data_IF_980302722301
#
_entry.id   IF_980302722301
#
_cell.length_a   1.000
_cell.length_b   1.000
_cell.length_c   1.000
_cell.angle_alpha   90.00
_cell.angle_beta   90.00
_cell.angle_gamma   90.00
#
_symmetry.space_group_name_H-M   'P 1'
#
loop_
_entity.id
_entity.type
_entity.pdbx_description
1 polymer ?
#
# COMPACT_ATOMS: atom_id res chain seq x y z
N UNK A 1 26.23 0.95 13.01
CA UNK A 1 25.14 1.38 13.78
C UNK A 1 23.82 0.87 12.99
N UNK A 2 23.79 -0.57 13.68
CA UNK A 2 22.56 -1.57 13.51
C UNK A 2 21.71 -1.63 12.64
N UNK A 3 21.68 -1.90 11.07
CA UNK A 3 20.79 -1.34 10.31
C UNK A 3 19.32 -2.40 10.58
N UNK A 4 18.26 -2.24 11.18
CA UNK A 4 17.57 -2.98 11.47
C UNK A 4 16.90 -3.33 10.31
N UNK A 5 17.06 -5.02 10.60
CA UNK A 5 16.49 -5.52 9.07
C UNK A 5 15.00 -6.04 9.91
N UNK A 6 14.62 -5.85 10.13
CA UNK A 6 13.07 -6.53 10.75
C UNK A 6 12.71 -5.59 11.76
N UNK A 7 11.63 -5.01 11.50
CA UNK A 7 11.17 -4.18 12.40
C UNK A 7 9.38 -5.31 12.92
N UNK A 8 9.47 -6.22 13.66
CA UNK A 8 8.36 -6.74 14.85
C UNK A 8 7.10 -5.64 14.80
N UNK A 9 5.87 -5.72 13.88
CA UNK A 9 4.76 -4.65 14.43
C UNK A 9 4.28 -5.33 15.76
N UNK A 10 3.70 -3.78 16.71
CA UNK A 10 3.72 -3.88 17.65
C UNK A 10 1.93 -2.89 17.78
N UNK A 11 1.71 -2.25 16.41
CA UNK A 11 0.30 -1.40 15.76
C UNK A 11 -0.60 -2.47 15.32
N UNK A 12 -1.81 -1.72 15.69
CA UNK A 12 -2.95 -2.51 15.57
C UNK A 12 -3.18 -2.91 13.76
N UNK A 13 -4.00 -4.31 13.41
CA UNK A 13 -3.98 -4.84 12.46
C UNK A 13 -5.17 -4.11 11.62
N UNK A 14 -4.98 -3.41 10.33
CA UNK A 14 -6.44 -2.34 9.94
C UNK A 14 -7.05 -3.97 9.59
N UNK A 15 -8.21 -3.76 10.00
CA UNK A 15 -9.33 -4.53 9.19
C UNK A 15 -10.27 -3.75 8.60
N UNK A 16 -9.96 -2.08 8.37
CA UNK A 16 -11.03 -1.71 7.52
C UNK A 16 -10.66 -2.29 6.24
N UNK A 17 -12.20 -2.12 5.65
CA UNK A 17 -12.43 -2.80 4.01
C UNK A 17 -11.35 -2.08 3.22
N UNK A 18 -10.56 -2.75 2.22
CA UNK A 18 -9.43 -1.76 1.66
C UNK A 18 -10.59 -1.27 0.44
N UNK A 19 -10.52 0.10 -0.01
CA UNK A 19 -11.29 0.69 -1.15
C UNK A 19 -10.53 0.67 -2.63
N UNK A 20 -10.77 0.26 -3.68
CA UNK A 20 -10.02 0.72 -4.89
C UNK A 20 -9.49 2.04 -5.06
N UNK A 21 -8.45 2.83 -5.77
CA UNK A 21 -8.08 4.15 -5.42
C UNK A 21 -8.69 4.99 -6.95
N UNK A 22 -9.96 4.35 -7.69
CA UNK A 22 -11.07 5.66 -7.67
C UNK A 22 -11.53 5.44 -7.05
N UNK A 23 -12.40 4.41 -6.48
CA UNK A 23 -13.28 4.70 -5.25
C UNK A 23 -13.14 5.76 -4.33
N UNK A 24 -11.72 5.81 -3.65
CA UNK A 24 -11.20 6.40 -2.52
C UNK A 24 -11.10 7.70 -3.22
N UNK A 25 -10.41 8.25 -4.16
CA UNK A 25 -10.83 8.83 -4.78
C UNK A 25 -11.73 9.90 -5.04
N UNK A 26 -13.19 9.38 -4.82
CA UNK A 26 -14.79 10.09 -4.79
C UNK A 26 -14.60 10.06 -3.33
N UNK A 27 -14.63 9.17 -2.61
CA UNK A 27 -14.93 9.19 -1.09
C UNK A 27 -13.85 9.06 -0.29
N UNK A 28 -13.21 10.16 0.35
CA UNK A 28 -12.00 10.43 1.31
C UNK A 28 -12.25 9.96 2.85
N UNK A 29 -13.38 9.03 3.08
CA UNK A 29 -13.43 8.80 4.51
C UNK A 29 -12.79 7.28 5.05
N UNK A 30 -11.90 6.49 3.61
CA UNK A 30 -11.28 5.31 4.14
C UNK A 30 -9.92 5.44 4.69
N UNK A 31 -9.74 4.45 5.53
CA UNK A 31 -8.26 4.32 6.14
C UNK A 31 -7.29 3.09 5.45
N UNK A 32 -8.00 2.32 4.33
CA UNK A 32 -7.48 1.67 3.90
C UNK A 32 -7.51 1.88 2.12
N UNK A 33 -6.60 2.10 1.26
CA UNK A 33 -7.01 1.36 -0.13
C UNK A 33 -6.17 0.09 -0.80
N UNK A 34 -6.69 -0.03 -1.70
CA UNK A 34 -6.35 -0.99 -2.98
C UNK A 34 -5.73 -0.96 -3.74
N UNK A 35 -4.74 -1.05 -3.99
CA UNK A 35 -4.04 -0.76 -5.93
C UNK A 35 -3.95 -2.14 -6.34
N UNK A 36 -4.57 -1.76 -7.60
CA UNK A 36 -4.90 -2.67 -8.88
C UNK A 36 -3.59 -2.31 -9.73
N UNK A 37 -3.35 -3.76 -10.61
CA UNK A 37 -2.37 -3.40 -11.56
C UNK A 37 -2.59 -2.16 -12.74
N UNK A 38 -1.94 -1.20 -12.60
CA UNK A 38 -2.41 -0.34 -13.57
C UNK A 38 -2.88 1.26 -12.96
N UNK A 39 -3.49 0.87 -11.82
CA UNK A 39 -3.30 2.04 -11.02
C UNK A 39 -2.13 3.35 -10.79
N UNK A 40 -2.82 4.45 -10.54
CA UNK A 40 -1.53 5.36 -10.38
C UNK A 40 -1.32 5.73 -8.44
N UNK A 41 -0.63 5.02 -8.06
CA UNK A 41 0.02 4.90 -6.78
C UNK A 41 0.17 6.43 -6.53
N UNK A 42 0.53 7.63 -7.63
CA UNK A 42 0.85 8.75 -7.41
C UNK A 42 -0.40 9.45 -7.09
N UNK A 43 -1.62 9.29 -7.31
CA UNK A 43 -2.64 9.62 -6.86
C UNK A 43 -3.29 9.63 -5.35
N UNK A 44 -2.15 8.75 -4.38
CA UNK A 44 -2.63 8.49 -3.04
C UNK A 44 -1.60 9.31 -1.99
N UNK A 45 -0.69 10.31 -2.78
CA UNK A 45 -0.08 10.88 -2.45
C UNK A 45 -0.14 11.79 -1.35
N UNK A 46 -1.05 12.89 -1.98
CA UNK A 46 -2.14 13.82 -0.98
C UNK A 46 -2.52 13.48 0.04
N UNK A 47 -2.88 12.12 0.28
CA UNK A 47 -3.80 11.71 1.30
C UNK A 47 -3.07 10.76 2.46
N UNK A 48 -1.85 10.18 1.76
CA UNK A 48 -0.63 9.42 2.78
C UNK A 48 -1.52 9.40 4.26
N UNK A 49 -1.12 10.61 4.97
CA UNK A 49 -1.37 10.68 6.41
C UNK A 49 -2.59 10.29 6.53
N UNK A 50 -3.36 9.78 5.87
CA UNK A 50 -5.15 9.56 6.48
C UNK A 50 -4.99 7.47 6.29
N UNK A 51 -4.24 7.13 5.55
CA UNK A 51 -3.99 6.36 5.23
C UNK A 51 -2.98 5.52 6.18
N UNK A 52 -3.81 4.00 6.82
CA UNK A 52 -3.32 3.68 7.98
C UNK A 52 -2.92 2.27 7.17
N UNK A 53 -3.41 1.86 5.79
CA UNK A 53 -3.37 0.59 4.75
C UNK A 53 -3.14 0.67 3.66
N UNK A 54 -2.27 0.45 3.12
CA UNK A 54 -2.48 0.00 1.36
C UNK A 54 -1.79 -1.13 1.14
N UNK A 55 -3.11 -2.01 0.61
CA UNK A 55 -2.90 -3.08 -0.44
C UNK A 55 -2.44 -3.06 -1.57
N UNK A 56 -1.63 -3.89 -2.52
CA UNK A 56 -1.05 -3.78 -3.72
C UNK A 56 -1.22 -5.17 -4.42
N UNK A 57 -1.92 -5.11 -4.52
CA UNK A 57 -2.15 -6.43 -5.67
C UNK A 57 -1.14 -6.68 -6.88
N UNK A 58 -0.51 -8.32 -6.51
CA UNK A 58 0.05 -9.03 -7.08
C UNK A 58 -0.63 -9.98 -8.12
N UNK A 59 -1.65 -10.10 -8.94
CA UNK A 59 -2.10 -10.92 -9.65
C UNK A 59 -1.36 -12.00 -10.44
N UNK A 60 0.04 -11.96 -10.72
CA UNK A 60 1.02 -12.65 -11.20
C UNK A 60 1.93 -12.17 -10.51
N UNK A 61 3.16 -13.49 -10.18
CA UNK A 61 4.62 -13.13 -10.12
C UNK A 61 5.90 -12.19 -10.88
N UNK A 62 4.97 -12.21 -11.88
CA UNK A 62 5.94 -11.91 -13.43
C UNK A 62 4.96 -10.19 -13.27
N UNK A 63 4.89 -9.60 -12.57
CA UNK A 63 3.91 -8.26 -12.40
C UNK A 63 4.65 -7.37 -11.67
N UNK A 64 5.55 -6.68 -12.13
CA UNK A 64 6.58 -6.33 -11.53
C UNK A 64 6.00 -4.52 -11.13
N UNK A 65 4.86 -3.94 -11.75
CA UNK A 65 4.23 -2.80 -11.44
C UNK A 65 4.13 -2.67 -9.39
N UNK A 66 3.74 -3.62 -9.01
CA UNK A 66 3.48 -3.74 -8.07
C UNK A 66 4.23 -3.00 -6.89
N UNK A 67 5.85 -3.81 -7.65
CA UNK A 67 6.86 -3.39 -6.48
C UNK A 67 7.24 -1.49 -7.08
N UNK A 68 7.14 -1.18 -7.90
CA UNK A 68 7.32 -0.07 -8.30
C UNK A 68 5.87 0.95 -7.53
N UNK A 69 4.84 0.65 -7.76
CA UNK A 69 3.79 1.06 -6.85
C UNK A 69 4.03 1.67 -5.26
N UNK A 70 4.46 0.38 -4.69
CA UNK A 70 5.09 0.60 -3.36
C UNK A 70 6.44 0.95 -3.38
N UNK A 71 7.26 0.98 -3.78
CA UNK A 71 8.81 1.96 -3.62
C UNK A 71 8.04 3.47 -3.90
N UNK A 72 7.39 3.61 -4.95
CA UNK A 72 6.99 5.27 -4.78
C UNK A 72 5.97 5.70 -3.49
N UNK A 73 5.31 4.95 -2.94
CA UNK A 73 4.49 5.11 -2.02
C UNK A 73 5.99 5.61 -0.33
N UNK A 74 6.98 4.52 -0.24
CA UNK A 74 7.87 4.27 0.74
C UNK A 74 8.64 5.93 0.21
N UNK A 75 8.95 6.17 -0.77
CA UNK A 75 9.70 7.43 -1.17
C UNK A 75 9.35 8.51 -1.16
N UNK A 76 8.00 8.52 -1.15
CA UNK A 76 7.01 9.39 -0.71
C UNK A 76 6.74 9.87 0.77
N UNK A 77 7.64 8.92 1.68
CA UNK A 77 7.44 8.41 2.92
C UNK A 77 6.50 8.04 3.35
N UNK A 78 5.22 6.74 2.90
CA UNK A 78 4.49 6.18 3.82
C UNK A 78 5.08 5.30 4.46
N UNK A 79 4.69 5.68 6.14
CA UNK A 79 5.39 4.77 7.07
C UNK A 79 3.92 3.88 7.66
N UNK A 80 3.00 4.04 7.21
CA UNK A 80 1.64 2.43 7.15
C UNK A 80 1.72 1.15 6.69
N UNK A 81 0.99 0.44 6.71
CA UNK A 81 1.42 -0.69 6.79
C UNK A 81 1.40 -1.10 5.19
N UNK A 82 2.14 -1.66 4.30
CA UNK A 82 2.23 -1.82 3.01
C UNK A 82 2.33 -3.72 2.80
N UNK A 83 0.94 -4.14 2.54
CA UNK A 83 0.54 -5.44 2.49
C UNK A 83 0.90 -5.70 0.90
N UNK A 84 0.92 -7.22 0.31
CA UNK A 84 1.29 -7.45 -0.76
C UNK A 84 -0.21 -8.28 -0.81
N UNK A 85 -1.06 -8.57 -1.68
CA UNK A 85 -1.88 -9.35 -1.89
C UNK A 85 -1.96 -9.93 -3.17
N UNK A 86 -2.22 -10.87 -3.05
CA UNK A 86 -1.94 -11.98 -4.44
C UNK A 86 -1.35 -13.22 -4.09
N UNK A 87 -0.43 -13.30 -5.46
CA UNK A 87 0.27 -14.35 -5.79
C UNK A 87 2.14 -14.21 -5.66
N UNK A 88 2.27 -13.50 -4.27
CA UNK A 88 3.78 -12.87 -3.84
C UNK A 88 4.66 -13.79 -3.64
N UNK A 89 6.11 -13.76 -4.39
CA UNK A 89 7.01 -14.61 -4.07
C UNK A 89 7.93 -13.99 -2.80
N UNK A 90 7.83 -14.90 -2.05
CA UNK A 90 8.94 -14.46 -1.02
C UNK A 90 10.30 -14.97 -0.40
#
# INVERSE_FOLDING_TARGET
MVEVQFRFRDDEVVGDPALMVDAFLTQTNATAVHIEPGDDARALLPFLDGLQLIEVSFPSWTDGRGYSSARVLREAGYTGELRAVGDVVI
#
